data_IF_643331016815
#
_entry.id   IF_643331016815
#
_cell.length_a   1.000
_cell.length_b   1.000
_cell.length_c   1.000
_cell.angle_alpha   90.00
_cell.angle_beta   90.00
_cell.angle_gamma   90.00
#
_symmetry.space_group_name_H-M   'P 1'
#
loop_
_entity.id
_entity.type
_entity.pdbx_description
1 polymer ?
#
# COMPACT_ATOMS: atom_id res chain seq x y z
N UNK A 1 19.07 -15.58 16.24
CA UNK A 1 20.10 -14.32 16.95
C UNK A 1 19.21 -13.62 17.44
N UNK A 2 18.74 -13.09 18.86
CA UNK A 2 18.17 -12.11 19.38
C UNK A 2 18.49 -11.17 19.35
N UNK A 3 17.78 -10.25 18.96
CA UNK A 3 17.90 -8.65 18.89
C UNK A 3 18.01 -8.23 19.97
N UNK A 4 18.81 -7.77 20.89
CA UNK A 4 18.44 -7.04 22.40
C UNK A 4 17.17 -5.45 21.85
N UNK A 5 16.07 -5.96 23.02
CA UNK A 5 14.94 -4.65 22.64
C UNK A 5 15.80 -3.10 22.56
N UNK A 6 16.90 -2.65 23.18
CA UNK A 6 17.51 -1.24 23.05
C UNK A 6 17.79 -1.48 21.77
N UNK A 7 18.69 -2.23 21.03
CA UNK A 7 18.52 -2.51 19.02
C UNK A 7 17.71 -2.29 18.93
N UNK A 8 16.74 -2.91 19.19
CA UNK A 8 15.09 -2.74 18.06
C UNK A 8 15.09 -1.37 18.07
N UNK A 9 14.83 -0.78 19.32
CA UNK A 9 14.62 0.68 19.11
C UNK A 9 15.27 1.46 18.75
N UNK A 10 16.49 1.60 18.95
CA UNK A 10 17.29 2.34 17.93
C UNK A 10 16.63 2.23 16.28
N UNK A 11 16.97 1.03 15.72
CA UNK A 11 16.96 0.62 14.33
C UNK A 11 15.26 0.93 14.37
N UNK A 12 14.43 0.88 15.26
CA UNK A 12 12.76 1.67 15.04
C UNK A 12 12.98 3.24 14.60
N UNK A 13 13.56 3.87 15.76
CA UNK A 13 13.61 5.39 15.80
C UNK A 13 14.33 5.70 14.35
N UNK A 14 16.15 5.29 14.03
CA UNK A 14 15.98 6.08 12.52
C UNK A 14 15.14 5.12 11.52
N UNK A 15 14.37 4.35 11.30
CA UNK A 15 13.51 4.30 10.71
C UNK A 15 12.40 5.46 10.54
N UNK A 16 11.97 5.69 12.06
CA UNK A 16 10.66 6.65 11.62
C UNK A 16 11.61 7.72 11.59
N UNK A 17 12.83 8.19 11.90
CA UNK A 17 13.26 9.62 12.10
C UNK A 17 13.59 9.53 10.30
N UNK A 18 14.16 8.66 9.32
CA UNK A 18 14.50 8.66 8.34
C UNK A 18 12.47 8.66 7.35
N UNK A 19 11.96 7.93 7.91
CA UNK A 19 10.57 8.37 7.04
C UNK A 19 10.21 9.69 7.55
N UNK A 20 10.60 10.48 6.55
CA UNK A 20 9.61 11.57 6.14
C UNK A 20 8.30 11.19 6.12
N UNK A 21 7.68 10.60 6.90
CA UNK A 21 6.47 10.12 6.45
C UNK A 21 4.96 11.38 6.06
N UNK A 22 5.48 11.04 4.44
CA UNK A 22 4.29 11.62 3.45
C UNK A 22 3.45 10.85 3.44
N UNK A 23 2.40 11.27 3.86
CA UNK A 23 0.97 10.65 3.58
C UNK A 23 0.87 11.14 2.25
N UNK A 24 1.08 9.95 1.23
CA UNK A 24 0.58 10.33 -0.12
C UNK A 24 -0.86 11.10 -0.29
N UNK A 25 -0.56 12.25 -1.14
CA UNK A 25 -1.91 13.00 -1.86
C UNK A 25 -3.07 11.82 -2.32
N UNK A 26 -4.11 12.07 -2.37
CA UNK A 26 -5.22 11.55 -3.02
C UNK A 26 -4.76 11.59 -4.15
N UNK A 27 -3.98 12.51 -5.15
CA UNK A 27 -3.86 12.16 -6.31
C UNK A 27 -2.57 11.32 -6.67
N UNK A 28 -1.73 11.24 -5.98
CA UNK A 28 -0.74 10.62 -5.55
C UNK A 28 -0.61 9.20 -5.33
N UNK A 29 -2.01 8.90 -4.08
CA UNK A 29 -2.21 7.32 -3.78
C UNK A 29 -3.49 6.74 -4.94
N UNK A 30 -4.03 7.66 -6.16
CA UNK A 30 -4.84 7.27 -6.72
C UNK A 30 -3.97 6.96 -8.24
N UNK A 31 -3.16 7.37 -8.20
CA UNK A 31 -2.00 7.16 -9.72
C UNK A 31 -1.26 6.07 -9.48
N UNK A 32 -0.78 5.70 -7.60
CA UNK A 32 -0.30 4.45 -7.65
C UNK A 32 -1.14 3.61 -7.64
N UNK A 33 -2.23 3.19 -7.20
CA UNK A 33 -3.33 2.82 -7.62
C UNK A 33 -3.76 2.23 -9.03
N UNK A 34 -3.80 3.18 -10.03
CA UNK A 34 -3.73 2.96 -11.25
C UNK A 34 -2.68 2.30 -12.17
N UNK A 35 -1.30 2.57 -11.80
CA UNK A 35 -0.19 1.55 -12.14
C UNK A 35 -0.35 0.18 -12.03
N UNK A 36 -0.91 0.04 -10.64
CA UNK A 36 -1.13 -1.60 -10.22
C UNK A 36 -2.04 -2.03 -11.53
N UNK A 37 -3.23 -1.40 -11.80
CA UNK A 37 -4.27 -1.66 -12.70
C UNK A 37 -3.46 -1.84 -13.90
N UNK A 38 -2.59 -1.08 -13.99
CA UNK A 38 -1.76 -1.25 -15.32
C UNK A 38 -1.16 -2.22 -15.49
N UNK A 39 -0.45 -2.57 -14.18
CA UNK A 39 0.13 -3.99 -14.23
C UNK A 39 -0.60 -4.87 -14.75
N UNK A 40 -1.51 -5.29 -13.48
CA UNK A 40 -2.52 -6.34 -13.61
C UNK A 40 -3.32 -6.71 -14.95
N UNK A 41 -3.29 -5.45 -15.95
CA UNK A 41 -3.98 -5.59 -17.39
C UNK A 41 -2.73 -5.80 -18.47
N UNK A 42 -1.75 -5.46 -18.06
CA UNK A 42 -0.62 -6.08 -18.94
C UNK A 42 0.31 -4.78 -19.59
N UNK A 43 -1.15 -3.44 -19.91
CA UNK A 43 -0.78 -2.61 -20.28
C UNK A 43 -1.72 -1.30 -20.64
N UNK A 44 -1.31 0.49 -20.96
CA UNK A 44 -2.26 1.11 -21.13
C UNK A 44 -3.28 0.76 -21.75
N UNK A 45 -3.29 0.38 -22.78
CA UNK A 45 -4.15 0.14 -24.09
C UNK A 45 -4.97 -0.92 -23.55
N UNK A 46 -4.83 -2.31 -22.69
CA UNK A 46 -5.65 -3.17 -22.69
C UNK A 46 -6.39 -2.12 -21.37
N UNK A 47 -5.87 -1.76 -20.60
CA UNK A 47 -6.83 -1.17 -19.10
C UNK A 47 -7.63 -0.22 -19.82
N UNK A 48 -7.32 1.02 -20.85
CA UNK A 48 -7.95 1.53 -21.63
C UNK A 48 -9.22 0.81 -22.10
N UNK A 49 -9.28 -0.07 -22.84
CA UNK A 49 -10.11 -1.23 -23.22
C UNK A 49 -11.44 -1.49 -22.23
N UNK A 50 -10.16 -2.25 -21.15
CA UNK A 50 -11.22 -2.46 -20.17
C UNK A 50 -12.41 -1.35 -19.21
N UNK A 51 -11.83 -0.51 -19.45
CA UNK A 51 -12.28 1.09 -18.95
C UNK A 51 -13.44 1.38 -19.77
N UNK A 52 -13.31 1.39 -21.05
CA UNK A 52 -14.54 1.20 -21.82
C UNK A 52 -13.83 3.07 -22.64
N UNK A 53 -12.94 3.45 -22.04
CA UNK A 53 -12.73 4.25 -22.68
C UNK A 53 -12.26 5.30 -24.04
N UNK A 54 -13.28 5.73 -24.59
CA UNK A 54 -12.97 6.46 -26.03
C UNK A 54 -11.80 7.20 -26.47
N UNK A 55 -11.34 7.58 -25.39
CA UNK A 55 -9.58 8.16 -25.60
C UNK A 55 -8.34 7.49 -24.71
N UNK A 56 -7.83 6.53 -24.91
CA UNK A 56 -6.45 5.96 -24.52
C UNK A 56 -5.69 7.36 -23.60
N UNK A 57 -5.51 8.04 -24.19
CA UNK A 57 -4.86 9.33 -24.05
C UNK A 57 -4.94 9.88 -22.95
N UNK A 58 -6.36 10.03 -22.48
CA UNK A 58 -6.70 10.67 -21.16
C UNK A 58 -5.76 9.87 -19.96
N UNK A 59 -5.88 8.38 -20.12
CA UNK A 59 -5.01 7.83 -19.28
C UNK A 59 -4.11 7.60 -19.26
N UNK A 60 -3.13 7.43 -20.29
CA UNK A 60 -1.56 7.70 -20.54
C UNK A 60 -1.26 9.56 -19.73
N UNK A 61 -2.18 10.55 -19.94
CA UNK A 61 -1.98 11.75 -19.68
C UNK A 61 -2.02 11.73 -17.68
N UNK A 62 -3.14 10.96 -17.63
CA UNK A 62 -2.80 10.50 -15.91
C UNK A 62 -1.37 9.80 -15.28
N UNK A 63 -1.01 8.78 -16.35
CA UNK A 63 0.26 7.90 -16.14
C UNK A 63 1.62 8.89 -16.00
N UNK A 64 1.12 9.78 -16.93
CA UNK A 64 2.42 10.67 -17.28
C UNK A 64 2.70 12.06 -16.40
N UNK A 65 1.28 12.19 -15.55
CA UNK A 65 1.43 13.27 -14.97
C UNK A 65 1.39 14.21 -15.69
N UNK A 66 0.80 14.47 -16.92
CA UNK A 66 1.31 15.12 -17.77
C UNK A 66 0.68 16.93 -17.61
N UNK A 67 0.89 17.95 -18.14
CA UNK A 67 0.69 19.25 -17.65
C UNK A 67 -0.49 19.69 -18.02
N UNK A 68 -1.47 20.60 -17.01
CA UNK A 68 -2.79 20.44 -17.63
C UNK A 68 -2.16 22.09 -18.21
N UNK A 69 -2.72 21.99 -19.85
CA UNK A 69 -2.65 23.08 -20.54
C UNK A 69 -3.15 24.26 -20.14
N UNK A 70 -3.65 24.80 -19.36
CA UNK A 70 -4.55 25.73 -18.50
C UNK A 70 -3.76 26.12 -17.13
N UNK A 71 -3.67 25.26 -16.12
CA UNK A 71 -3.47 25.16 -14.77
C UNK A 71 -1.55 25.30 -14.76
N UNK A 72 -0.85 24.57 -15.96
CA UNK A 72 0.32 24.09 -15.48
C UNK A 72 0.48 22.44 -14.98
N UNK A 73 -0.55 22.22 -13.52
CA UNK A 73 -0.63 21.73 -13.26
C UNK A 73 -0.45 19.91 -13.28
N UNK A 74 0.15 18.88 -12.70
CA UNK A 74 0.00 17.52 -13.47
C UNK A 74 -1.30 17.48 -12.92
N UNK A 75 -2.03 16.73 -14.59
CA UNK A 75 -3.59 16.06 -14.54
C UNK A 75 -3.46 15.25 -13.22
N UNK A 76 -4.78 15.01 -12.90
CA UNK A 76 -5.42 13.71 -11.86
C UNK A 76 -6.08 13.08 -11.91
N UNK A 77 -6.22 12.19 -10.89
CA UNK A 77 -8.02 10.99 -11.47
C UNK A 77 -8.49 11.85 -10.21
N UNK A 78 -10.03 12.62 -10.91
CA UNK A 78 -11.01 12.71 -10.24
C UNK A 78 -11.61 12.08 -9.16
N UNK A 79 -12.34 12.32 -7.90
CA UNK A 79 -13.48 11.34 -7.85
C UNK A 79 -14.41 10.70 -8.35
N UNK A 80 -14.82 11.44 -9.19
CA UNK A 80 -16.08 10.88 -10.73
C UNK A 80 -15.23 8.97 -10.66
N UNK A 81 -14.11 10.20 -11.62
CA UNK A 81 -13.14 9.08 -12.48
C UNK A 81 -12.65 7.69 -11.78
N UNK A 82 -12.20 8.04 -10.30
CA UNK A 82 -11.62 7.27 -9.90
C UNK A 82 -13.15 6.14 -9.34
N UNK A 83 -14.26 6.46 -8.96
CA UNK A 83 -15.69 5.77 -8.76
C UNK A 83 -15.50 4.65 -10.01
N UNK A 84 -15.83 5.31 -10.95
CA UNK A 84 -15.99 4.67 -12.34
C UNK A 84 -14.53 3.73 -12.61
N UNK A 85 -13.44 3.98 -12.91
CA UNK A 85 -12.90 2.99 -12.64
C UNK A 85 -12.76 1.93 -12.15
N UNK A 86 -13.32 2.02 -10.38
CA UNK A 86 -13.02 0.78 -9.35
C UNK A 86 -14.28 -0.07 -10.05
N UNK A 87 -15.53 0.72 -10.36
CA UNK A 87 -16.62 -0.01 -10.86
C UNK A 87 -16.20 -1.21 -12.09
N UNK A 88 -15.48 -0.31 -13.16
CA UNK A 88 -15.38 -1.38 -14.20
C UNK A 88 -14.30 -2.22 -14.10
N UNK A 89 -13.19 -1.90 -12.81
CA UNK A 89 -12.24 -3.13 -12.81
C UNK A 89 -12.50 -3.90 -11.40
N UNK A 90 -14.14 -4.06 -11.58
CA UNK A 90 -14.10 -4.87 -10.00
C UNK A 90 -13.62 -4.82 -8.85
N UNK A 91 -13.40 -3.83 -8.69
CA UNK A 91 -12.46 -3.00 -7.31
C UNK A 91 -13.48 -2.66 -6.09
N UNK A 92 -13.52 -2.66 -5.14
CA UNK A 92 -14.52 -2.53 -4.30
C UNK A 92 -14.57 -0.81 -4.36
N UNK A 93 -15.40 0.12 -3.52
CA UNK A 93 -15.72 1.51 -3.58
C UNK A 93 -14.85 1.72 -2.44
N UNK A 94 -13.67 3.02 -2.78
CA UNK A 94 -12.93 3.06 -2.10
C UNK A 94 -11.31 2.85 -2.00
N UNK A 95 -11.22 1.58 -3.10
CA UNK A 95 -9.93 1.06 -3.00
C UNK A 95 -8.95 1.78 -3.95
N UNK A 96 -9.11 2.96 -4.91
CA UNK A 96 -8.53 4.33 -5.24
C UNK A 96 -7.74 5.01 -4.44
N UNK A 97 -8.38 5.55 -3.74
CA UNK A 97 -8.33 6.09 -2.32
C UNK A 97 -7.47 5.24 -1.31
N UNK A 98 -7.15 4.39 -1.14
CA UNK A 98 -6.68 3.84 -0.33
C UNK A 98 -4.94 3.74 -0.31
N UNK A 99 -3.68 4.25 0.34
CA UNK A 99 -2.49 4.44 0.22
C UNK A 99 -2.36 2.99 -0.69
N UNK A 100 -1.09 2.95 -0.99
CA UNK A 100 -0.22 1.95 -1.22
C UNK A 100 1.09 2.21 -0.75
N UNK A 101 1.36 1.00 0.20
CA UNK A 101 2.83 0.44 0.87
C UNK A 101 3.67 0.04 0.46
N UNK A 102 4.51 0.28 0.20
CA UNK A 102 5.98 -0.60 -0.04
C UNK A 102 6.27 -1.71 1.12
N UNK A 103 7.04 -2.48 1.14
CA UNK A 103 7.00 -3.61 2.59
C UNK A 103 7.41 -2.50 3.52
N UNK A 104 8.88 -2.14 3.46
CA UNK A 104 9.16 -1.03 4.37
C UNK A 104 8.42 -0.06 4.99
N UNK A 105 7.44 0.42 3.77
CA UNK A 105 6.61 1.04 4.87
C UNK A 105 5.28 0.69 5.32
N UNK A 106 4.93 -0.50 5.15
CA UNK A 106 4.03 -1.12 6.09
C UNK A 106 4.27 -1.30 6.95
N UNK A 107 5.79 -1.70 7.29
CA UNK A 107 6.26 -1.89 8.80
C UNK A 107 5.89 -0.56 9.79
N UNK A 108 6.48 0.54 8.82
CA UNK A 108 6.16 1.90 9.44
C UNK A 108 5.34 2.42 10.13
N UNK A 109 4.43 2.33 8.68
CA UNK A 109 2.30 2.64 9.19
C UNK A 109 2.26 1.54 10.16
N UNK A 110 1.88 0.18 10.14
CA UNK A 110 1.84 -0.55 11.11
C UNK A 110 2.35 0.07 12.51
N UNK A 111 3.48 0.20 12.92
CA UNK A 111 4.27 0.73 14.00
C UNK A 111 3.55 2.00 14.51
N UNK A 112 3.05 3.28 13.39
CA UNK A 112 2.28 4.35 13.60
C UNK A 112 1.02 3.94 13.94
N UNK A 113 0.18 3.27 13.77
CA UNK A 113 -1.19 2.60 14.38
C UNK A 113 -0.54 2.17 15.62
N UNK A 114 -0.08 1.28 15.67
CA UNK A 114 0.39 0.29 17.08
C UNK A 114 0.24 1.67 18.48
N UNK A 115 1.36 2.57 17.92
CA UNK A 115 1.44 3.38 18.84
C UNK A 115 0.62 4.38 19.42
N UNK A 116 -0.40 4.26 18.32
CA UNK A 116 -1.99 5.27 18.74
C UNK A 116 -2.88 4.39 19.19
N UNK A 117 -2.33 3.47 19.73
CA UNK A 117 -3.62 2.37 20.07
C UNK A 117 -3.47 2.26 21.47
N UNK A 118 -5.07 2.36 22.21
CA UNK A 118 -4.98 1.82 23.65
C UNK A 118 -3.98 0.45 24.06
N UNK A 119 -3.50 0.38 25.78
CA UNK A 119 -2.90 -0.57 25.62
C UNK A 119 -3.65 -1.88 25.90
N UNK A 120 -4.96 -2.07 25.88
CA UNK A 120 -5.50 -3.25 26.29
C UNK A 120 -5.63 -3.69 24.47
N UNK A 121 -5.58 -2.89 23.49
CA UNK A 121 -5.79 -3.34 22.04
C UNK A 121 -4.33 -4.01 21.93
N UNK A 122 -3.69 -3.55 22.15
CA UNK A 122 -1.87 -3.61 22.36
C UNK A 122 -1.90 -4.99 22.63
N UNK A 123 -1.99 -5.28 23.74
CA UNK A 123 -1.68 -6.46 25.02
C UNK A 123 -3.24 -7.62 23.59
N UNK A 124 -3.91 -7.76 23.24
CA UNK A 124 -4.89 -8.27 22.45
C UNK A 124 -3.76 -8.55 21.47
N UNK A 125 -3.02 -7.58 20.30
CA UNK A 125 -2.22 -7.75 19.40
C UNK A 125 -1.10 -8.65 19.70
N UNK A 126 -0.28 -8.45 20.78
CA UNK A 126 0.36 -9.12 21.38
C UNK A 126 0.24 -10.55 21.25
N UNK A 127 -0.90 -11.13 22.05
CA UNK A 127 -1.39 -12.26 22.17
C UNK A 127 -1.18 -13.20 20.77
N UNK A 128 -1.83 -12.20 19.75
CA UNK A 128 -1.80 -12.90 18.10
C UNK A 128 -0.61 -12.95 18.09
N UNK A 129 0.09 -12.10 18.14
CA UNK A 129 1.61 -12.20 16.98
C UNK A 129 2.84 -13.50 18.43
N UNK A 130 2.24 -13.58 18.92
CA UNK A 130 2.98 -14.94 20.34
C UNK A 130 2.24 -16.32 19.49
N UNK A 131 1.12 -16.50 19.23
CA UNK A 131 0.57 -17.37 19.23
C UNK A 131 1.36 -17.75 17.17
N UNK A 132 1.30 -16.87 16.86
CA UNK A 132 1.97 -16.87 15.03
C UNK A 132 3.43 -17.83 15.12
N UNK A 133 4.31 -16.91 15.93
CA UNK A 133 5.37 -16.92 16.41
C UNK A 133 5.47 -18.72 16.80
N UNK A 134 4.92 -18.96 17.70
CA UNK A 134 4.99 -20.47 18.77
C UNK A 134 4.31 -21.25 17.10
N UNK A 135 3.32 -20.97 16.32
CA UNK A 135 3.30 -21.77 15.33
C UNK A 135 4.37 -22.35 14.19
N UNK A 136 4.88 -21.34 14.02
CA UNK A 136 6.15 -21.12 12.98
C UNK A 136 7.52 -22.36 13.49
N UNK A 137 7.71 -22.05 14.97
CA UNK A 137 8.42 -22.55 15.63
C UNK A 137 8.39 -24.16 15.35
N UNK A 138 6.79 -24.54 15.88
CA UNK A 138 6.32 -25.99 15.77
C UNK A 138 6.70 -26.47 14.39
N UNK A 139 6.61 -25.68 13.09
CA UNK A 139 6.67 -26.85 11.85
C UNK A 139 8.17 -26.58 11.59
N UNK A 140 9.14 -25.68 12.43
CA UNK A 140 10.54 -25.84 11.70
C UNK A 140 11.18 -27.11 12.84
N UNK A 141 10.28 -27.43 13.72
CA UNK A 141 10.92 -28.56 14.72
C UNK A 141 9.78 -29.81 14.26
N UNK A 142 9.35 -30.02 13.88
CA UNK A 142 8.40 -30.57 13.24
C UNK A 142 9.16 -31.54 11.76
N UNK A 143 9.56 -30.40 11.10
CA UNK A 143 10.48 -31.10 9.23
C UNK A 143 11.35 -31.80 9.69
N UNK A 144 12.33 -31.41 11.12
CA UNK A 144 13.22 -32.46 11.24
C UNK A 144 13.38 -33.96 11.62
N UNK A 145 12.32 -34.31 11.49
CA UNK A 145 12.09 -36.15 12.20
C UNK A 145 10.96 -36.87 10.98
N UNK A 146 11.97 -36.68 9.73
CA UNK A 146 11.59 -38.03 9.13
C UNK A 146 12.43 -38.29 8.40
N UNK A 147 12.83 -39.55 8.51
CA UNK A 147 14.04 -40.90 8.10
C UNK A 147 14.15 -40.76 6.81
#
# INVERSE_FOLDING_TARGET
>A
MHMSSAALMENISVLLSNANMKYPTIEETRLSRLLILKEEFGSVAALAEVLGMSNPSQLSQWINRSPDSKTGKPRSINSASARDIEKKTGKPSGWMDQPVYSDNEKLTHAIDILTGLPKNEIEKIAGIIDIYHQSEEKIINGNGNSK
#
